data_IF_979119460978
#
_entry.id   IF_979119460978
#
_cell.length_a   1.000
_cell.length_b   1.000
_cell.length_c   1.000
_cell.angle_alpha   90.00
_cell.angle_beta   90.00
_cell.angle_gamma   90.00
#
_symmetry.space_group_name_H-M   'P 1'
#
loop_
_entity.id
_entity.type
_entity.pdbx_description
1 polymer ?
#
# COMPACT_ATOMS: atom_id res chain seq x y z
N UNK A 1 -8.02 -7.97 -35.12
CA UNK A 1 -7.41 -7.39 -34.45
C UNK A 1 -6.72 -8.05 -33.20
N UNK A 2 -5.72 -8.17 -33.08
CA UNK A 2 -4.76 -9.00 -32.12
C UNK A 2 -4.20 -8.61 -30.87
N UNK A 3 -5.47 -8.27 -30.01
CA UNK A 3 -5.24 -7.72 -28.61
C UNK A 3 -5.34 -9.04 -27.77
N UNK A 4 -5.23 -10.41 -27.89
CA UNK A 4 -5.07 -11.52 -27.41
C UNK A 4 -4.17 -12.55 -26.88
N UNK A 5 -2.87 -12.25 -27.53
CA UNK A 5 -1.55 -12.30 -27.03
C UNK A 5 -0.92 -11.74 -25.80
N UNK A 6 -0.78 -10.92 -26.03
CA UNK A 6 -0.27 -9.21 -25.08
C UNK A 6 -0.68 -10.14 -23.96
N UNK A 7 -2.05 -10.31 -23.82
CA UNK A 7 -3.08 -9.96 -22.67
C UNK A 7 -2.96 -10.96 -21.09
N UNK A 8 -2.07 -11.73 -20.99
CA UNK A 8 -2.04 -12.55 -19.87
C UNK A 8 -0.68 -11.87 -18.91
N UNK A 9 -0.64 -10.28 -19.35
CA UNK A 9 0.13 -9.57 -18.60
C UNK A 9 -1.05 -8.55 -17.38
N UNK A 10 -0.22 -7.81 -16.31
CA UNK A 10 -1.03 -6.86 -16.09
C UNK A 10 -2.03 -6.29 -15.95
N UNK A 11 -2.56 -6.12 -17.36
CA UNK A 11 -3.39 -5.53 -18.08
C UNK A 11 -4.81 -6.39 -17.44
N UNK A 12 -4.81 -7.91 -17.72
CA UNK A 12 -5.76 -8.85 -17.38
C UNK A 12 -6.18 -8.79 -15.49
N UNK A 13 -4.94 -8.47 -15.04
CA UNK A 13 -5.79 -8.46 -13.65
C UNK A 13 -5.92 -7.08 -13.36
N UNK A 14 -5.67 -6.44 -13.99
CA UNK A 14 -6.60 -4.81 -13.62
C UNK A 14 -7.63 -4.36 -13.73
N UNK A 15 -8.09 -5.44 -14.94
CA UNK A 15 -9.54 -5.52 -15.42
C UNK A 15 -10.44 -6.29 -14.55
N UNK A 16 -9.84 -7.21 -14.10
CA UNK A 16 -10.80 -7.60 -13.06
C UNK A 16 -10.58 -7.13 -11.76
N UNK A 17 -9.89 -6.42 -11.23
CA UNK A 17 -9.87 -5.38 -10.21
C UNK A 17 -10.33 -4.86 -10.52
N UNK A 18 -10.79 -4.17 -11.54
CA UNK A 18 -12.21 -3.08 -11.62
C UNK A 18 -13.36 -3.46 -11.58
N UNK A 19 -13.24 -4.77 -11.62
CA UNK A 19 -15.18 -5.68 -11.40
C UNK A 19 -15.09 -6.16 -10.52
N UNK A 20 -13.99 -6.15 -9.76
CA UNK A 20 -14.10 -6.43 -8.01
C UNK A 20 -14.54 -4.92 -7.46
N UNK A 21 -13.64 -4.18 -8.02
CA UNK A 21 -14.26 -2.70 -7.03
C UNK A 21 -15.15 -1.98 -7.19
N UNK A 22 -15.68 -3.02 -7.93
CA UNK A 22 -17.20 -2.10 -8.20
C UNK A 22 -18.70 -2.87 -7.67
N UNK A 23 -18.04 -4.65 -7.48
CA UNK A 23 -18.64 -4.93 -6.44
C UNK A 23 -18.58 -4.76 -5.19
N UNK A 24 -17.20 -4.84 -4.86
CA UNK A 24 -16.40 -4.36 -3.20
C UNK A 24 -16.44 -3.01 -2.61
N UNK A 25 -16.08 -2.01 -3.61
CA UNK A 25 -15.80 -0.74 -3.46
C UNK A 25 -14.35 -0.69 -3.26
N UNK A 26 -13.68 0.14 -3.67
CA UNK A 26 -12.40 0.92 -3.20
C UNK A 26 -11.91 0.93 -1.54
N UNK A 27 -12.58 1.39 -1.09
CA UNK A 27 -12.93 1.33 0.24
C UNK A 27 -12.72 0.39 1.12
N UNK A 28 -12.85 -0.80 0.40
CA UNK A 28 -13.43 -2.47 1.52
C UNK A 28 -12.20 -2.84 1.08
N UNK A 29 -11.35 -3.08 -0.15
CA UNK A 29 -9.94 -3.81 -0.60
C UNK A 29 -9.15 -2.91 0.78
N UNK A 30 -8.78 -1.78 1.09
CA UNK A 30 -7.88 -1.38 1.75
C UNK A 30 -8.15 -1.63 3.30
N UNK A 31 -9.51 -1.67 3.44
CA UNK A 31 -9.98 -2.37 4.73
C UNK A 31 -9.43 -3.78 5.34
N UNK A 32 -10.22 -4.49 4.24
CA UNK A 32 -10.11 -5.82 4.31
C UNK A 32 -7.65 -6.21 4.46
N UNK A 33 -7.27 -5.29 3.47
CA UNK A 33 -5.87 -5.44 3.94
C UNK A 33 -4.95 -5.06 4.83
N UNK A 34 -5.83 -4.02 5.51
CA UNK A 34 -5.49 -3.53 6.65
C UNK A 34 -5.77 -4.82 7.98
N UNK A 35 -6.67 -5.67 8.07
CA UNK A 35 -7.79 -6.45 8.64
C UNK A 35 -6.27 -7.86 8.36
N UNK A 36 -6.72 -8.02 7.64
CA UNK A 36 -5.84 -9.79 7.15
C UNK A 36 -4.17 -9.14 7.09
N UNK A 37 -3.78 -7.76 7.18
CA UNK A 37 -2.30 -7.89 7.39
C UNK A 37 -2.49 -7.73 8.82
N UNK A 38 -2.79 -7.04 9.59
CA UNK A 38 -2.76 -7.07 11.14
C UNK A 38 -2.31 -8.80 11.91
N UNK A 39 -3.69 -9.69 11.09
CA UNK A 39 -3.69 -10.71 10.81
C UNK A 39 -2.15 -11.51 10.91
N UNK A 40 -1.99 -11.38 9.37
CA UNK A 40 -0.74 -11.89 8.94
C UNK A 40 0.75 -11.30 9.25
N UNK A 41 0.46 -10.38 10.11
CA UNK A 41 1.80 -9.96 11.64
C UNK A 41 1.95 -10.54 12.43
N UNK A 42 0.68 -10.80 13.62
CA UNK A 42 0.83 -11.37 14.47
C UNK A 42 0.52 -13.28 14.41
N UNK A 43 0.46 -13.62 12.89
CA UNK A 43 0.95 -14.98 12.43
C UNK A 43 2.45 -15.20 12.88
N UNK A 44 3.03 -13.98 11.34
CA UNK A 44 5.03 -13.77 11.48
C UNK A 44 5.10 -14.07 12.59
N UNK A 45 5.14 -13.07 13.89
CA UNK A 45 5.41 -12.51 14.83
C UNK A 45 5.03 -14.42 15.76
N UNK A 46 4.35 -14.88 16.35
CA UNK A 46 4.13 -16.23 16.56
C UNK A 46 4.41 -17.36 15.85
N UNK A 47 4.70 -17.26 14.59
CA UNK A 47 5.40 -18.30 13.70
C UNK A 47 6.90 -18.24 14.27
N UNK A 48 7.63 -17.04 14.24
CA UNK A 48 8.93 -16.57 14.16
C UNK A 48 9.48 -16.77 15.50
N UNK A 49 8.59 -16.70 16.88
CA UNK A 49 8.99 -17.14 18.30
C UNK A 49 8.78 -18.79 18.11
N UNK A 50 8.53 -19.90 17.11
CA UNK A 50 8.18 -20.84 17.10
C UNK A 50 9.58 -21.55 16.01
N UNK A 51 9.81 -20.61 15.21
CA UNK A 51 10.49 -21.21 14.28
C UNK A 51 12.21 -20.77 14.18
N UNK A 52 12.38 -19.90 15.64
CA UNK A 52 13.64 -20.01 15.97
C UNK A 52 13.92 -20.72 17.00
N UNK A 53 14.98 -21.87 16.24
CA UNK A 53 15.94 -22.29 17.30
C UNK A 53 17.27 -22.17 16.61
N UNK A 54 17.21 -21.85 15.64
CA UNK A 54 18.60 -21.55 14.63
C UNK A 54 18.08 -20.31 13.57
N UNK A 55 18.73 -19.37 13.26
CA UNK A 55 18.89 -18.14 12.10
C UNK A 55 18.33 -16.92 12.42
N UNK A 56 19.07 -15.99 13.24
CA UNK A 56 19.62 -14.68 12.66
C UNK A 56 18.31 -13.63 12.83
N UNK A 57 17.97 -12.52 12.96
CA UNK A 57 17.68 -11.19 13.09
C UNK A 57 17.29 -10.56 11.76
N UNK A 58 16.15 -10.85 11.33
CA UNK A 58 15.39 -9.70 10.20
C UNK A 58 14.54 -9.04 11.20
N UNK A 59 14.75 -7.77 11.78
CA UNK A 59 14.53 -6.87 11.87
C UNK A 59 14.00 -6.11 11.00
N UNK A 60 12.65 -5.25 10.50
CA UNK A 60 12.46 -4.61 9.42
C UNK A 60 10.96 -4.56 9.68
N UNK A 61 11.01 -2.72 10.10
CA UNK A 61 9.92 -1.55 9.63
C UNK A 61 8.64 -1.73 9.89
N UNK A 62 8.88 -0.54 11.28
CA UNK A 62 7.33 -0.15 11.99
C UNK A 62 8.15 1.30 11.63
N UNK A 63 7.74 1.82 10.71
CA UNK A 63 7.65 3.41 10.05
C UNK A 63 6.75 3.84 8.64
N UNK A 64 5.94 4.86 9.69
CA UNK A 64 4.76 5.80 8.79
C UNK A 64 3.56 4.80 8.88
N UNK A 65 2.62 5.75 9.49
CA UNK A 65 1.81 6.67 8.41
C UNK A 65 0.62 6.93 9.65
N UNK A 66 1.23 7.84 10.66
CA UNK A 66 0.26 9.55 10.86
C UNK A 66 -0.32 10.11 9.83
N UNK A 67 -1.44 10.50 9.55
CA UNK A 67 -1.74 11.86 8.57
C UNK A 67 -1.34 12.92 8.56
N UNK A 68 -0.01 13.40 8.18
CA UNK A 68 0.02 14.96 7.47
C UNK A 68 -0.91 15.00 6.92
N UNK A 69 -2.20 16.06 7.90
CA UNK A 69 -3.09 17.27 7.16
C UNK A 69 -2.35 17.89 6.12
N UNK A 70 -2.90 17.74 4.97
CA UNK A 70 -2.65 18.33 4.05
C UNK A 70 -3.68 19.57 3.96
N UNK A 71 -3.25 20.99 4.14
CA UNK A 71 -4.41 22.28 3.63
C UNK A 71 -2.96 23.11 3.16
N UNK A 72 -2.95 22.90 1.92
CA UNK A 72 -3.02 24.54 1.10
C UNK A 72 -1.91 25.17 1.59
N UNK A 73 -0.74 25.55 1.00
CA UNK A 73 -0.04 26.24 0.60
C UNK A 73 -0.30 26.89 -0.88
N UNK A 74 -0.87 28.51 -0.97
CA UNK A 74 -1.06 29.09 -2.11
C UNK A 74 -0.08 30.74 -1.41
N UNK A 75 0.96 30.89 -1.71
CA UNK A 75 1.56 31.76 -2.43
C UNK A 75 1.14 33.12 -3.34
N UNK A 76 1.31 34.37 -2.41
CA UNK A 76 1.87 35.28 -2.77
C UNK A 76 3.23 35.31 -2.54
N UNK A 77 4.10 35.71 -3.53
CA UNK A 77 5.38 36.36 -4.06
C UNK A 77 5.69 37.59 -4.28
N UNK A 78 6.11 38.90 -3.56
CA UNK A 78 6.58 39.72 -4.22
C UNK A 78 8.53 40.11 -3.76
N UNK A 79 9.32 39.79 -5.12
CA UNK A 79 10.49 40.16 -4.76
C UNK A 79 10.92 41.34 -4.01
N UNK A 80 12.56 41.68 -3.93
CA UNK A 80 13.27 42.81 -3.78
C UNK A 80 13.55 43.72 -2.89
N UNK A 81 14.84 43.01 -2.19
CA UNK A 81 15.53 44.47 -1.80
C UNK A 81 16.61 44.53 -1.98
N UNK A 82 16.84 45.67 -2.85
CA UNK A 82 17.95 46.40 -3.36
C UNK A 82 17.90 47.46 -2.97
N UNK A 83 18.45 48.24 -1.80
CA UNK A 83 19.26 49.23 -1.38
C UNK A 83 19.57 49.79 -0.03
#
# INVERSE_FOLDING_TARGET
MPVTLMAVGPTSMIVIAVVALIIFGPKKLPQFGRAMGSTLREFKDATKGLATDDDDDDEDDDKKKQPKKIETVEVEKVEETKV
#
